data_IF_786988625819
#
_entry.id   IF_786988625819
#
_cell.length_a   1.000
_cell.length_b   1.000
_cell.length_c   1.000
_cell.angle_alpha   90.00
_cell.angle_beta   90.00
_cell.angle_gamma   90.00
#
_symmetry.space_group_name_H-M   'P 1'
#
loop_
_entity.id
_entity.type
_entity.pdbx_description
1 polymer ?
#
# COMPACT_ATOMS: atom_id res chain seq x y z
N UNK A 1 20.11 -39.02 28.26
CA UNK A 1 19.35 -38.32 29.19
C UNK A 1 18.89 -37.41 28.94
N UNK A 2 18.05 -36.34 29.65
CA UNK A 2 17.54 -35.08 28.71
C UNK A 2 18.27 -34.41 30.45
N UNK A 3 18.77 -33.58 29.90
CA UNK A 3 18.44 -32.08 31.26
C UNK A 3 18.09 -31.16 30.71
N UNK A 4 17.05 -30.91 31.87
CA UNK A 4 16.51 -29.47 31.99
C UNK A 4 17.08 -28.20 32.33
N UNK A 5 17.26 -27.28 31.62
CA UNK A 5 17.64 -25.65 32.02
C UNK A 5 16.37 -25.06 32.50
N UNK A 6 16.67 -24.75 34.47
CA UNK A 6 15.24 -24.13 34.86
C UNK A 6 15.78 -22.36 34.81
N UNK A 7 15.60 -21.95 33.43
CA UNK A 7 15.89 -20.49 33.60
C UNK A 7 14.73 -19.15 34.43
N UNK A 8 15.39 -19.17 35.22
CA UNK A 8 14.33 -17.61 36.52
C UNK A 8 14.73 -16.46 35.99
N UNK A 9 13.69 -15.58 35.46
CA UNK A 9 14.16 -14.19 34.98
C UNK A 9 13.28 -13.69 35.54
N UNK A 10 13.81 -12.21 36.08
CA UNK A 10 12.85 -11.26 37.46
C UNK A 10 12.16 -10.68 36.46
N UNK A 11 10.53 -10.59 36.89
CA UNK A 11 9.97 -9.46 36.49
C UNK A 11 10.09 -8.07 37.37
N UNK A 12 11.08 -6.98 36.81
CA UNK A 12 11.02 -5.76 37.36
C UNK A 12 9.45 -5.12 37.00
N UNK A 13 8.75 -5.04 38.45
CA UNK A 13 7.50 -4.38 38.20
C UNK A 13 8.18 -2.65 38.42
N UNK A 14 8.47 -1.73 37.32
CA UNK A 14 9.10 -0.38 37.47
C UNK A 14 7.17 0.35 37.27
N UNK A 15 6.75 0.71 38.97
CA UNK A 15 5.70 1.48 38.79
C UNK A 15 5.72 2.67 39.11
N UNK A 16 5.53 3.61 37.95
CA UNK A 16 5.92 4.57 38.05
C UNK A 16 4.74 5.70 37.95
N UNK A 17 4.54 5.82 39.16
CA UNK A 17 3.29 6.20 39.45
C UNK A 17 3.43 7.43 40.08
N UNK A 18 3.45 9.16 38.98
CA UNK A 18 3.56 10.30 39.68
C UNK A 18 1.73 10.79 38.84
N UNK A 19 1.13 11.36 39.89
CA UNK A 19 0.47 12.28 40.14
C UNK A 19 -0.16 13.44 38.86
N UNK A 20 -1.97 13.31 39.34
CA UNK A 20 -2.79 14.39 38.65
C UNK A 20 -1.93 15.63 38.93
N UNK A 21 -1.94 16.67 38.16
CA UNK A 21 -2.10 17.75 38.53
C UNK A 21 -2.90 19.01 37.41
N UNK A 22 -4.54 19.21 38.30
CA UNK A 22 -5.32 20.61 37.67
C UNK A 22 -5.18 20.89 36.24
N UNK A 23 -6.58 20.55 35.84
CA UNK A 23 -7.01 21.41 34.74
C UNK A 23 -7.30 23.28 35.29
N UNK A 24 -6.67 24.05 34.36
CA UNK A 24 -7.01 25.73 34.96
C UNK A 24 -7.61 26.11 33.10
N UNK A 25 -8.95 26.75 33.77
CA UNK A 25 -9.39 27.18 32.58
C UNK A 25 -9.24 28.63 32.29
N UNK A 26 -8.38 29.18 31.77
CA UNK A 26 -8.21 30.59 31.46
C UNK A 26 -8.76 31.14 30.51
N UNK A 27 -9.94 32.03 30.68
CA UNK A 27 -10.71 32.96 29.52
C UNK A 27 -9.26 33.85 28.70
N UNK A 28 -10.04 34.26 27.62
CA UNK A 28 -9.68 35.60 27.02
C UNK A 28 -9.32 36.71 27.86
N UNK A 29 -8.44 37.31 28.05
CA UNK A 29 -8.12 39.18 27.88
C UNK A 29 -6.58 39.03 27.66
N UNK A 30 -6.37 40.52 27.03
CA UNK A 30 -4.82 40.73 26.80
C UNK A 30 -4.03 41.45 27.60
N UNK A 31 -2.71 41.47 27.68
CA UNK A 31 -1.98 42.37 27.80
C UNK A 31 -0.53 41.93 27.42
N UNK A 32 0.66 43.05 27.74
CA UNK A 32 1.97 42.79 27.07
C UNK A 32 3.03 43.05 28.66
N UNK A 33 3.46 42.10 28.58
CA UNK A 33 5.02 41.79 28.92
C UNK A 33 6.08 40.60 28.66
N UNK A 34 7.31 41.14 28.04
CA UNK A 34 8.20 40.01 27.49
C UNK A 34 8.97 39.83 28.91
N UNK A 35 9.19 38.83 28.94
CA UNK A 35 10.26 37.89 30.41
C UNK A 35 11.42 37.47 29.27
N UNK A 36 12.25 37.76 29.21
CA UNK A 36 13.45 36.96 29.11
C UNK A 36 13.86 36.05 30.01
N UNK A 37 14.38 34.96 29.15
CA UNK A 37 15.34 33.99 30.04
C UNK A 37 16.30 33.50 29.31
N UNK A 38 17.43 34.18 30.07
CA UNK A 38 18.94 32.99 29.07
C UNK A 38 19.78 32.28 30.07
N UNK A 39 19.93 31.45 29.57
CA UNK A 39 21.15 30.40 29.90
C UNK A 39 20.61 29.06 28.80
N UNK A 40 21.67 28.68 27.55
CA UNK A 40 23.03 28.80 27.95
C UNK A 40 24.03 27.89 28.69
N UNK A 41 24.10 26.62 27.80
CA UNK A 41 25.54 25.80 28.28
C UNK A 41 25.55 24.94 27.00
N UNK A 42 26.36 25.19 26.37
CA UNK A 42 27.39 24.55 25.06
C UNK A 42 28.60 23.42 25.71
N UNK A 43 28.33 22.30 25.26
CA UNK A 43 29.54 21.82 25.87
C UNK A 43 29.74 20.90 24.54
N UNK A 44 30.38 21.13 23.79
CA UNK A 44 31.82 20.88 22.52
C UNK A 44 32.92 20.48 23.49
N UNK A 45 33.12 19.13 22.69
CA UNK A 45 34.51 18.25 22.52
C UNK A 45 34.43 17.99 21.30
N UNK A 46 35.74 18.49 20.63
CA UNK A 46 36.90 17.94 19.89
C UNK A 46 37.87 17.51 19.90
N UNK A 47 38.34 17.00 18.84
CA UNK A 47 39.85 16.63 18.34
C UNK A 47 39.75 14.87 18.53
N UNK A 48 40.44 13.99 18.20
CA UNK A 48 41.21 14.27 16.73
C UNK A 48 42.32 13.17 16.45
N UNK A 49 41.77 12.09 15.47
CA UNK A 49 42.99 11.76 14.73
C UNK A 49 42.12 10.75 13.89
N UNK A 50 42.58 10.72 12.44
CA UNK A 50 43.74 10.38 11.61
C UNK A 50 43.86 8.77 11.24
N UNK A 51 44.29 7.99 10.52
CA UNK A 51 44.35 8.42 9.11
C UNK A 51 44.09 7.27 8.33
N UNK A 52 43.37 7.31 7.01
CA UNK A 52 43.83 6.48 5.41
C UNK A 52 43.77 5.01 5.63
N UNK A 53 43.28 4.45 4.67
CA UNK A 53 43.99 4.51 2.65
C UNK A 53 42.75 3.90 2.01
N UNK A 54 43.13 4.68 0.99
CA UNK A 54 42.36 4.16 -0.49
C UNK A 54 42.71 2.76 -1.26
N UNK A 55 41.75 2.65 -1.96
CA UNK A 55 41.74 1.53 -3.33
C UNK A 55 41.20 0.10 -3.02
N UNK A 56 41.21 -1.10 -3.54
CA UNK A 56 41.30 -0.88 -5.26
C UNK A 56 39.83 -1.29 -5.79
N UNK A 57 39.69 -1.40 -6.59
CA UNK A 57 38.63 -2.18 -7.94
C UNK A 57 38.96 -3.37 -8.08
N UNK A 58 38.44 -5.06 -7.69
CA UNK A 58 38.83 -5.77 -8.81
C UNK A 58 37.56 -6.72 -9.24
N UNK A 59 37.09 -6.72 -10.60
CA UNK A 59 36.32 -7.52 -11.35
C UNK A 59 37.11 -9.04 -10.54
N UNK A 60 36.11 -10.13 -10.44
CA UNK A 60 36.19 -11.69 -10.72
C UNK A 60 35.07 -12.32 -11.45
N UNK A 61 35.75 -13.41 -12.38
CA UNK A 61 34.72 -14.01 -13.30
C UNK A 61 35.02 -15.08 -13.34
N UNK A 62 34.21 -15.88 -12.70
CA UNK A 62 33.77 -17.45 -12.92
C UNK A 62 32.76 -17.75 -13.25
N UNK A 63 33.53 -18.46 -14.69
CA UNK A 63 32.32 -18.81 -15.42
C UNK A 63 32.33 -20.59 -15.21
N UNK A 64 31.20 -21.24 -15.61
CA UNK A 64 31.20 -22.62 -15.76
C UNK A 64 29.68 -23.38 -16.08
N UNK A 65 29.61 -24.22 -17.23
CA UNK A 65 28.71 -25.11 -17.53
C UNK A 65 27.89 -25.95 -16.90
N UNK A 66 26.98 -26.75 -17.24
CA UNK A 66 26.15 -26.99 -18.46
C UNK A 66 25.39 -28.03 -18.19
N UNK A 67 24.00 -28.66 -18.36
CA UNK A 67 23.42 -28.28 -19.29
C UNK A 67 21.84 -28.15 -19.55
N UNK A 68 20.89 -28.51 -20.66
CA UNK A 68 20.38 -29.23 -21.00
C UNK A 68 19.42 -28.11 -21.73
N UNK A 69 19.63 -28.56 -23.42
CA UNK A 69 19.24 -29.68 -24.31
C UNK A 69 17.57 -29.78 -24.75
N UNK A 70 17.36 -29.46 -25.94
CA UNK A 70 16.30 -29.84 -27.11
C UNK A 70 15.12 -29.85 -26.59
N UNK A 71 14.11 -29.41 -27.47
CA UNK A 71 14.17 -29.42 -29.12
C UNK A 71 13.29 -28.48 -29.94
N UNK A 72 13.73 -28.12 -31.11
CA UNK A 72 12.84 -27.23 -31.71
C UNK A 72 11.18 -28.01 -32.35
N UNK A 73 10.17 -27.39 -33.21
CA UNK A 73 9.01 -27.33 -33.72
C UNK A 73 8.70 -26.30 -34.35
N UNK A 74 8.31 -26.05 -35.96
CA UNK A 74 9.01 -25.03 -36.70
C UNK A 74 7.28 -24.46 -36.64
N UNK A 75 7.08 -22.74 -37.33
CA UNK A 75 6.21 -22.68 -37.67
C UNK A 75 5.85 -22.81 -39.65
N UNK A 76 4.51 -23.40 -40.10
CA UNK A 76 3.86 -22.89 -41.03
C UNK A 76 2.37 -23.80 -41.07
N UNK A 77 1.65 -23.54 -41.60
CA UNK A 77 0.89 -21.95 -42.63
C UNK A 77 -0.02 -22.90 -43.09
N UNK A 78 -1.74 -21.80 -43.62
CA UNK A 78 -2.31 -21.76 -44.45
C UNK A 78 -2.79 -23.11 -44.83
N UNK A 79 -4.63 -22.95 -44.98
CA UNK A 79 -5.47 -23.08 -46.08
C UNK A 79 -7.02 -23.13 -45.75
N UNK A 80 -8.08 -22.60 -46.47
CA UNK A 80 -9.07 -22.75 -47.28
C UNK A 80 -10.20 -23.83 -46.77
N UNK A 81 -11.09 -23.60 -47.34
CA UNK A 81 -12.73 -23.95 -47.07
C UNK A 81 -13.28 -24.18 -48.74
N UNK A 82 -14.00 -25.07 -49.01
CA UNK A 82 -15.42 -24.55 -49.49
C UNK A 82 -16.77 -25.63 -49.75
N UNK A 83 -17.80 -25.21 -49.26
CA UNK A 83 -19.22 -25.25 -49.46
C UNK A 83 -19.49 -26.98 -49.66
N UNK A 84 -20.81 -27.33 -49.47
CA UNK A 84 -21.97 -26.73 -50.52
C UNK A 84 -23.38 -26.85 -50.16
N UNK A 85 -24.20 -25.70 -50.39
CA UNK A 85 -25.77 -26.18 -50.88
C UNK A 85 -26.76 -27.29 -50.88
N UNK A 86 -27.90 -26.78 -50.44
CA UNK A 86 -29.12 -27.39 -51.03
C UNK A 86 -30.21 -26.16 -50.64
N UNK A 87 -30.81 -26.17 -52.24
CA UNK A 87 -31.87 -25.08 -51.37
C UNK A 87 -33.45 -25.68 -51.29
N UNK A 88 -34.66 -24.95 -50.76
CA UNK A 88 -35.75 -24.58 -51.78
C UNK A 88 -36.78 -23.83 -50.98
N UNK A 89 -37.66 -23.03 -51.73
CA UNK A 89 -38.54 -22.02 -50.98
C UNK A 89 -40.03 -22.49 -50.72
N UNK A 90 -40.47 -21.47 -50.02
CA UNK A 90 -41.34 -20.76 -50.02
C UNK A 90 -41.56 -19.81 -48.88
N UNK A 91 -42.52 -19.04 -49.08
CA UNK A 91 -42.80 -17.96 -48.04
C UNK A 91 -44.09 -17.82 -47.43
N UNK A 92 -44.22 -17.24 -46.35
CA UNK A 92 -45.41 -16.27 -45.61
C UNK A 92 -44.68 -15.39 -44.65
N UNK A 93 -44.80 -14.41 -44.32
CA UNK A 93 -44.48 -13.14 -43.31
C UNK A 93 -45.28 -13.52 -41.80
N UNK A 94 -44.39 -13.45 -41.12
CA UNK A 94 -45.15 -13.00 -39.83
C UNK A 94 -43.97 -12.28 -39.24
N UNK A 95 -44.39 -11.03 -39.05
CA UNK A 95 -43.21 -10.11 -37.79
C UNK A 95 -43.45 -11.19 -36.63
N UNK A 96 -42.00 -11.55 -36.37
CA UNK A 96 -41.67 -11.76 -34.74
C UNK A 96 -41.04 -10.84 -34.65
N UNK A 97 -40.68 -9.67 -33.69
CA UNK A 97 -39.91 -8.98 -33.89
C UNK A 97 -38.50 -9.56 -32.86
N UNK A 98 -37.44 -9.69 -33.71
CA UNK A 98 -36.37 -10.81 -32.79
C UNK A 98 -35.91 -9.94 -31.65
N UNK A 99 -36.41 -10.45 -30.70
CA UNK A 99 -35.83 -10.32 -28.87
C UNK A 99 -34.57 -10.29 -29.06
N UNK A 100 -33.74 -9.15 -29.43
CA UNK A 100 -32.27 -9.10 -29.21
C UNK A 100 -31.76 -8.70 -27.59
N UNK A 101 -31.73 -10.13 -27.14
CA UNK A 101 -31.43 -10.35 -25.85
C UNK A 101 -30.10 -9.92 -26.04
N UNK A 102 -30.00 -8.81 -26.41
CA UNK A 102 -28.88 -7.98 -25.62
C UNK A 102 -28.80 -8.03 -24.32
N UNK A 103 -27.96 -9.06 -23.52
CA UNK A 103 -26.95 -9.49 -22.24
C UNK A 103 -26.34 -8.02 -22.91
N UNK A 104 -26.87 -6.94 -22.24
CA UNK A 104 -25.97 -5.67 -21.46
C UNK A 104 -25.78 -6.50 -20.19
N UNK A 105 -24.76 -6.59 -20.22
CA UNK A 105 -24.12 -6.90 -18.91
C UNK A 105 -24.09 -5.94 -18.02
N UNK A 106 -25.27 -5.77 -17.07
CA UNK A 106 -25.66 -4.63 -16.62
C UNK A 106 -24.40 -4.61 -15.18
N UNK A 107 -23.23 -3.89 -15.64
CA UNK A 107 -21.94 -3.90 -14.76
C UNK A 107 -22.38 -2.76 -13.86
N UNK A 108 -22.61 -3.49 -12.52
CA UNK A 108 -23.21 -2.58 -11.54
C UNK A 108 -22.23 -1.66 -10.92
N UNK A 109 -22.04 -0.70 -11.54
CA UNK A 109 -21.14 0.79 -11.19
C UNK A 109 -21.82 1.73 -9.90
N UNK A 110 -21.45 1.83 -8.65
CA UNK A 110 -21.56 2.30 -7.74
C UNK A 110 -20.37 3.89 -8.13
N UNK A 111 -20.91 5.01 -7.21
CA UNK A 111 -19.84 5.69 -6.94
C UNK A 111 -19.87 6.00 -5.12
N UNK A 112 -19.22 5.70 -4.63
CA UNK A 112 -18.75 6.28 -3.26
C UNK A 112 -17.79 7.23 -2.63
N UNK A 113 -18.06 7.67 -1.88
CA UNK A 113 -17.32 8.82 -1.27
C UNK A 113 -16.07 8.15 -0.26
N UNK A 114 -15.49 7.83 -1.22
CA UNK A 114 -13.92 7.08 -0.23
C UNK A 114 -12.56 8.28 0.02
N UNK A 115 -12.15 7.88 1.35
CA UNK A 115 -10.94 8.73 1.97
C UNK A 115 -9.50 7.91 1.19
N UNK A 116 -8.77 8.52 0.61
CA UNK A 116 -7.74 8.11 0.63
C UNK A 116 -6.52 9.22 1.29
N UNK A 117 -5.56 8.46 1.69
CA UNK A 117 -4.83 9.02 2.41
C UNK A 117 -3.16 9.07 1.51
N UNK A 118 -2.38 9.91 2.25
CA UNK A 118 -1.20 9.92 1.37
C UNK A 118 0.06 10.78 2.91
N UNK A 119 1.27 10.49 1.84
CA UNK A 119 2.52 11.03 2.37
C UNK A 119 2.83 11.92 1.62
N UNK A 120 3.37 13.61 2.31
CA UNK A 120 3.94 14.41 1.56
C UNK A 120 5.53 13.83 1.84
N UNK A 121 6.32 13.46 1.30
CA UNK A 121 7.56 13.54 1.09
C UNK A 121 8.45 14.77 1.01
N UNK A 122 8.19 16.18 1.26
CA UNK A 122 8.47 17.48 1.17
C UNK A 122 8.63 18.00 3.02
N UNK A 123 7.20 17.86 3.12
CA UNK A 123 6.82 18.93 4.57
C UNK A 123 6.77 17.24 5.65
N UNK A 124 6.69 16.34 5.18
CA UNK A 124 6.63 14.88 6.43
C UNK A 124 5.33 14.26 6.91
N UNK A 125 4.41 15.20 6.44
CA UNK A 125 3.22 15.21 6.72
C UNK A 125 2.19 13.54 6.39
N UNK A 126 1.18 13.47 7.01
CA UNK A 126 0.47 12.11 6.10
C UNK A 126 -1.17 13.16 6.18
N UNK A 127 -1.31 13.11 5.01
CA UNK A 127 -2.87 13.96 4.46
C UNK A 127 -4.08 13.04 3.93
N UNK A 128 -5.18 13.28 3.75
CA UNK A 128 -6.33 12.92 3.47
C UNK A 128 -7.56 13.58 2.23
N UNK A 129 -7.57 13.15 1.40
CA UNK A 129 -8.57 13.68 0.60
C UNK A 129 -9.85 12.77 0.53
N UNK A 130 -11.05 13.28 1.02
CA UNK A 130 -12.31 12.47 0.28
C UNK A 130 -12.86 13.04 -1.22
N UNK A 131 -12.77 11.50 -1.68
CA UNK A 131 -13.26 11.47 -3.34
C UNK A 131 -14.49 10.80 -3.63
N UNK A 132 -15.26 10.91 -4.52
CA UNK A 132 -16.42 10.02 -5.40
C UNK A 132 -15.87 9.07 -6.05
N UNK A 133 -15.52 7.99 -5.72
CA UNK A 133 -14.42 6.89 -6.78
C UNK A 133 -15.87 5.95 -7.07
N UNK A 134 -15.52 5.84 -8.66
CA UNK A 134 -16.07 4.54 -9.32
C UNK A 134 -16.08 3.54 -9.24
N UNK A 135 -16.85 2.91 -8.89
CA UNK A 135 -16.85 1.07 -8.11
C UNK A 135 -17.44 0.11 -8.67
N UNK A 136 -16.89 -1.00 -9.99
CA UNK A 136 -17.50 -2.34 -10.03
C UNK A 136 -17.47 -3.06 -8.94
N UNK A 137 -18.63 -3.79 -8.81
CA UNK A 137 -18.59 -5.09 -7.90
C UNK A 137 -17.66 -5.52 -7.35
N UNK A 138 -17.89 -5.36 -5.97
CA UNK A 138 -16.51 -6.11 -5.40
C UNK A 138 -15.16 -5.64 -5.61
N UNK A 139 -15.13 -4.75 -6.20
CA UNK A 139 -13.61 -4.32 -6.86
C UNK A 139 -13.13 -2.75 -6.43
N UNK A 140 -13.91 -2.74 -4.89
CA UNK A 140 -12.96 -1.46 -3.95
C UNK A 140 -11.63 -1.11 -3.77
N UNK A 141 -11.16 -2.41 -3.17
CA UNK A 141 -9.92 -2.02 -3.34
C UNK A 141 -8.91 -1.95 -4.73
N UNK A 142 -9.50 -2.71 -5.80
CA UNK A 142 -8.20 -2.32 -6.75
C UNK A 142 -8.95 -0.67 -7.48
N UNK A 143 -10.20 0.02 -7.34
CA UNK A 143 -10.66 1.46 -7.26
C UNK A 143 -9.74 2.10 -6.55
N UNK A 144 -9.68 2.38 -5.21
CA UNK A 144 -8.76 2.82 -4.21
C UNK A 144 -7.41 2.69 -4.45
N UNK A 145 -6.72 1.35 -5.08
CA UNK A 145 -5.35 1.81 -5.33
C UNK A 145 -5.17 2.41 -6.75
N UNK A 146 -6.11 2.29 -7.43
CA UNK A 146 -5.73 2.88 -8.85
C UNK A 146 -5.80 4.39 -8.75
N UNK A 147 -6.64 5.01 -7.44
CA UNK A 147 -6.73 6.43 -6.91
C UNK A 147 -5.99 6.83 -6.13
N UNK A 148 -5.04 6.06 -5.67
CA UNK A 148 -3.53 6.35 -5.13
C UNK A 148 -2.28 5.99 -6.39
N UNK A 149 -2.76 5.38 -7.46
CA UNK A 149 -2.29 5.58 -8.41
C UNK A 149 -1.79 7.86 -8.85
N UNK A 150 -2.74 8.57 -8.72
CA UNK A 150 -3.30 9.61 -9.46
C UNK A 150 -2.46 10.50 -8.71
N UNK A 151 -1.57 11.67 -9.85
CA UNK A 151 -1.11 12.94 -9.11
C UNK A 151 -1.60 14.14 -9.32
N UNK A 152 -2.90 13.86 -9.23
CA UNK A 152 -3.91 15.26 -9.59
C UNK A 152 -4.17 16.00 -8.47
N UNK A 153 -3.51 15.35 -6.92
CA UNK A 153 -3.59 16.22 -5.76
C UNK A 153 -2.51 17.13 -5.59
N UNK A 154 -1.25 16.60 -5.43
CA UNK A 154 0.20 17.02 -4.61
C UNK A 154 1.68 16.25 -5.79
N UNK A 155 2.55 16.99 -6.23
CA UNK A 155 3.98 16.09 -6.62
C UNK A 155 4.71 15.97 -5.56
N UNK A 156 3.82 15.83 -4.69
CA UNK A 156 5.17 15.74 -3.37
C UNK A 156 4.58 14.37 -3.02
N UNK A 157 3.46 14.02 -2.69
CA UNK A 157 3.14 12.72 -2.57
C UNK A 157 3.98 11.53 -2.91
N UNK A 158 4.14 10.42 -1.90
CA UNK A 158 4.44 9.63 -2.56
C UNK A 158 3.16 8.54 -3.09
N UNK A 159 3.02 8.43 -4.23
CA UNK A 159 2.07 7.33 -5.35
C UNK A 159 2.49 5.94 -5.21
N UNK A 160 1.71 5.23 -4.83
CA UNK A 160 1.84 3.84 -5.66
C UNK A 160 2.56 4.00 -7.29
N UNK A 161 3.19 2.99 -7.74
CA UNK A 161 3.90 2.90 -8.99
C UNK A 161 2.11 2.46 -9.81
N UNK A 162 2.02 2.57 -10.79
CA UNK A 162 1.03 2.23 -12.27
C UNK A 162 1.18 0.79 -12.44
N UNK A 163 2.50 0.06 -12.07
CA UNK A 163 2.88 -1.24 -12.33
C UNK A 163 2.06 -2.40 -11.23
N UNK A 164 2.00 -1.69 -10.17
CA UNK A 164 1.79 -2.28 -9.19
C UNK A 164 -0.29 -2.79 -8.98
N UNK A 165 -0.99 -3.70 -9.33
CA UNK A 165 -1.95 -4.23 -9.50
C UNK A 165 -2.47 -4.75 -8.58
N UNK A 166 -3.77 -4.72 -7.96
CA UNK A 166 -4.48 -5.66 -6.60
C UNK A 166 -4.58 -6.98 -7.61
N UNK A 167 -4.47 -8.21 -7.52
CA UNK A 167 -4.25 -9.58 -7.90
C UNK A 167 -5.07 -10.07 -6.75
N UNK A 168 -5.77 -10.05 -5.85
CA UNK A 168 -6.78 -10.27 -5.07
C UNK A 168 -7.13 -9.25 -3.89
N UNK A 169 -8.48 -9.39 -3.11
CA UNK A 169 -8.71 -8.62 -2.02
C UNK A 169 -10.08 -9.74 -0.99
N UNK A 170 -9.83 -9.87 0.13
CA UNK A 170 -10.42 -10.81 1.11
C UNK A 170 -10.84 -10.02 2.08
N UNK A 171 -12.08 -9.95 2.58
CA UNK A 171 -12.58 -9.19 3.68
C UNK A 171 -13.13 -10.70 4.66
N UNK A 172 -12.22 -10.56 6.01
CA UNK A 172 -12.74 -11.61 6.91
C UNK A 172 -14.17 -10.36 8.01
N UNK A 173 -14.92 -10.83 7.85
CA UNK A 173 -16.13 -9.73 9.01
C UNK A 173 -16.05 -10.59 10.37
N UNK A 174 -15.36 -11.65 10.29
CA UNK A 174 -15.47 -11.79 11.67
C UNK A 174 -14.06 -11.53 12.46
N UNK A 175 -13.27 -11.12 11.75
CA UNK A 175 -12.10 -10.78 12.47
C UNK A 175 -12.10 -9.56 12.22
N UNK A 176 -12.91 -8.68 11.37
CA UNK A 176 -12.79 -7.74 11.22
C UNK A 176 -11.51 -6.85 10.48
N UNK A 177 -11.33 -7.86 9.64
CA UNK A 177 -9.69 -7.72 8.97
C UNK A 177 -9.96 -7.97 7.47
N UNK A 178 -8.99 -6.97 6.56
CA UNK A 178 -8.46 -7.60 5.36
C UNK A 178 -7.44 -7.97 4.23
N UNK A 179 -7.43 -8.81 3.48
CA UNK A 179 -6.30 -9.33 3.38
C UNK A 179 -6.35 -8.43 1.95
N UNK A 180 -5.10 -7.76 1.37
CA UNK A 180 -4.87 -7.44 0.08
C UNK A 180 -3.42 -7.86 -0.42
N UNK A 181 -3.53 -8.98 -2.27
CA UNK A 181 -2.54 -8.85 -2.38
C UNK A 181 -2.09 -8.62 -3.63
N UNK A 182 -1.32 -7.95 -3.95
CA UNK A 182 -0.66 -7.14 -5.41
C UNK A 182 0.19 -8.36 -6.28
N UNK A 183 0.20 -7.58 -7.33
CA UNK A 183 1.04 -9.07 -8.57
C UNK A 183 2.32 -8.77 -8.28
N UNK A 184 3.42 -7.51 -7.98
CA UNK A 184 4.77 -7.95 -7.77
C UNK A 184 5.08 -6.96 -6.75
N UNK A 185 6.29 -6.74 -6.10
CA UNK A 185 6.90 -5.92 -4.99
C UNK A 185 6.82 -4.31 -5.44
N UNK A 186 6.73 -3.65 -4.81
CA UNK A 186 6.36 -2.16 -5.02
C UNK A 186 8.20 -1.43 -5.43
N UNK A 187 8.78 -2.53 -4.74
CA UNK A 187 10.20 -2.08 -4.53
C UNK A 187 11.23 -2.68 -5.67
N UNK A 188 10.70 -3.15 -6.49
CA UNK A 188 11.16 -3.04 -8.02
C UNK A 188 11.03 -2.19 -8.98
N UNK A 189 9.21 -1.07 -8.65
CA UNK A 189 9.25 -0.21 -9.09
C UNK A 189 9.14 0.93 -8.67
N UNK A 190 9.97 1.32 -7.45
CA UNK A 190 9.79 2.42 -7.24
C UNK A 190 11.47 2.62 -6.00
N UNK A 191 12.14 3.49 -6.41
CA UNK A 191 13.42 3.61 -5.63
C UNK A 191 13.41 4.45 -4.70
N UNK A 192 12.43 3.87 -3.11
CA UNK A 192 12.12 4.72 -2.08
C UNK A 192 13.27 4.23 -1.09
N UNK A 193 13.91 5.55 -0.31
CA UNK A 193 14.44 5.22 1.19
C UNK A 193 13.57 4.03 2.06
N UNK A 194 13.70 3.59 2.87
CA UNK A 194 13.15 2.66 4.19
C UNK A 194 11.96 3.21 4.86
N UNK A 195 12.32 4.83 5.05
CA UNK A 195 11.15 5.32 6.06
C UNK A 195 10.06 5.95 4.43
N UNK A 196 10.59 6.20 3.74
CA UNK A 196 9.48 6.41 2.51
C UNK A 196 9.08 5.73 2.67
N UNK A 197 9.21 3.87 2.00
CA UNK A 197 8.50 2.90 1.96
C UNK A 197 7.67 2.33 2.74
N UNK A 198 8.10 2.55 4.51
CA UNK A 198 7.26 2.70 5.26
C UNK A 198 5.78 3.17 5.00
N UNK A 199 6.05 4.59 4.92
CA UNK A 199 5.02 5.91 4.34
C UNK A 199 4.08 5.34 3.48
N UNK A 200 4.81 4.57 1.93
CA UNK A 200 3.50 4.28 1.27
C UNK A 200 2.98 3.07 1.96
N UNK A 201 3.18 1.92 2.85
CA UNK A 201 2.45 1.19 3.03
C UNK A 201 1.44 1.64 4.34
N UNK A 202 1.92 2.74 5.15
CA UNK A 202 0.98 3.52 5.72
C UNK A 202 -0.57 4.19 5.09
N UNK A 203 0.28 4.32 4.03
CA UNK A 203 -0.65 4.63 3.09
C UNK A 203 -2.03 3.86 2.10
N UNK A 204 -1.86 2.76 2.45
CA UNK A 204 -2.20 1.82 2.02
C UNK A 204 -3.11 1.30 2.76
N UNK A 205 -2.08 1.20 4.00
CA UNK A 205 -3.47 0.55 5.01
C UNK A 205 -4.23 1.14 5.59
N UNK A 206 -4.26 2.63 5.87
CA UNK A 206 -5.25 3.61 6.15
C UNK A 206 -6.32 3.83 5.10
N UNK A 207 -5.94 3.97 4.00
CA UNK A 207 -6.89 4.00 2.73
C UNK A 207 -7.61 2.65 2.81
N UNK A 208 -7.16 1.45 3.07
CA UNK A 208 -8.02 0.33 2.72
C UNK A 208 -8.99 -0.19 4.24
N UNK A 209 -8.30 0.41 5.17
CA UNK A 209 -9.27 0.24 6.32
C UNK A 209 -10.40 0.66 6.85
N UNK A 210 -9.86 2.51 6.98
CA UNK A 210 -10.57 3.24 6.51
C UNK A 210 -12.48 3.10 5.89
N UNK A 211 -12.20 2.53 4.41
CA UNK A 211 -12.68 2.40 3.56
C UNK A 211 -13.80 1.13 4.08
N UNK A 212 -13.41 0.11 4.32
CA UNK A 212 -14.08 -1.20 4.37
C UNK A 212 -14.12 -1.22 6.03
N UNK A 213 -13.45 -0.17 6.95
CA UNK A 213 -14.40 -0.02 8.39
C UNK A 213 -13.52 -1.46 8.77
N UNK A 214 -12.81 -1.89 8.72
CA UNK A 214 -11.91 -3.35 9.23
C UNK A 214 -10.48 -2.64 10.15
N UNK A 215 -10.41 -3.04 11.07
CA UNK A 215 -9.48 -2.45 12.60
C UNK A 215 -8.18 -3.29 11.81
N UNK A 216 -7.82 -4.06 11.01
CA UNK A 216 -6.63 -3.52 10.62
C UNK A 216 -6.63 -4.48 9.27
N UNK A 217 -5.69 -4.42 8.61
CA UNK A 217 -5.24 -5.19 7.00
C UNK A 217 -3.60 -5.85 6.98
N UNK A 218 -3.65 -6.84 6.11
CA UNK A 218 -2.35 -7.77 5.52
C UNK A 218 -2.45 -7.25 4.47
N UNK A 219 -1.20 -7.08 3.74
CA UNK A 219 -0.25 -6.93 2.47
C UNK A 219 0.11 -7.68 1.68
N UNK A 220 0.29 -8.43 1.21
CA UNK A 220 1.15 -9.27 0.36
C UNK A 220 1.82 -9.21 -0.87
N UNK A 221 2.78 -8.92 -0.89
CA UNK A 221 3.94 -8.51 -2.59
C UNK A 221 4.41 -9.91 -3.23
N UNK A 222 4.21 -9.98 -4.40
CA UNK A 222 4.41 -11.55 -5.27
C UNK A 222 3.79 -12.44 -4.12
N UNK A 223 3.10 -12.44 -3.44
CA UNK A 223 2.35 -13.35 -2.41
C UNK A 223 3.25 -13.61 -0.89
N UNK A 224 4.10 -12.70 -1.26
CA UNK A 224 5.01 -12.98 -0.02
C UNK A 224 4.61 -11.88 0.74
N UNK A 225 4.14 -12.26 1.78
CA UNK A 225 3.36 -11.26 3.56
C UNK A 225 4.45 -10.40 3.56
N UNK A 226 3.97 -8.67 3.74
CA UNK A 226 4.80 -7.69 3.96
C UNK A 226 5.03 -7.35 5.75
N UNK A 227 6.09 -7.33 6.23
CA UNK A 227 6.19 -7.46 7.54
C UNK A 227 7.05 -6.39 7.88
N UNK A 228 8.01 -5.94 6.88
CA UNK A 228 8.91 -4.65 7.37
C UNK A 228 8.77 -3.45 7.95
N UNK A 229 7.19 -3.25 7.87
CA UNK A 229 7.06 -1.23 8.30
C UNK A 229 6.97 -1.79 9.57
N UNK A 230 7.61 -0.60 10.61
CA UNK A 230 7.89 -0.87 12.15
C UNK A 230 6.21 -1.61 13.23
N UNK A 231 5.25 -1.24 12.07
CA UNK A 231 3.83 -1.40 13.14
C UNK A 231 2.78 -2.96 13.01
N UNK A 232 3.58 -3.81 12.01
CA UNK A 232 3.33 -5.30 11.93
C UNK A 232 3.48 -5.84 13.25
N UNK A 233 2.18 -6.48 13.10
CA UNK A 233 2.02 -7.71 14.36
C UNK A 233 2.53 -8.93 13.90
N UNK A 234 2.85 -9.92 15.14
CA UNK A 234 3.48 -11.38 14.95
C UNK A 234 3.01 -11.83 13.50
N UNK A 235 1.93 -11.95 13.06
CA UNK A 235 1.18 -12.49 12.01
C UNK A 235 0.99 -11.62 11.20
N UNK A 236 1.85 -10.61 11.17
CA UNK A 236 1.92 -9.70 9.42
C UNK A 236 0.49 -8.80 9.67
N UNK A 237 -0.30 -8.36 10.31
CA UNK A 237 -1.32 -7.72 10.58
C UNK A 237 -0.82 -6.07 10.88
N UNK A 238 -1.39 -5.16 10.64
CA UNK A 238 -1.08 -3.84 10.62
C UNK A 238 -2.96 -3.03 10.90
N UNK A 239 -2.70 -1.97 12.10
CA UNK A 239 -3.36 -1.62 12.74
C UNK A 239 -3.60 -0.55 12.08
N UNK A 240 -4.23 0.58 11.11
CA UNK A 240 -4.66 1.68 10.92
C UNK A 240 -4.12 3.12 11.90
N UNK A 241 -3.82 3.98 11.75
CA UNK A 241 -3.31 4.98 12.49
C UNK A 241 -3.69 6.23 11.39
N UNK A 242 -5.07 6.73 11.75
CA UNK A 242 -5.50 7.84 11.30
C UNK A 242 -5.32 9.49 12.02
N UNK A 243 -5.41 9.45 13.06
CA UNK A 243 -5.50 10.40 13.90
C UNK A 243 -3.98 11.49 13.70
N UNK A 244 -2.83 11.52 12.81
CA UNK A 244 -1.97 12.06 12.38
C UNK A 244 -2.42 12.70 10.85
N UNK A 245 -3.08 12.15 10.15
CA UNK A 245 -3.79 12.93 8.70
C UNK A 245 -4.71 13.93 9.12
N UNK A 246 -4.29 15.25 8.17
CA UNK A 246 -4.43 16.22 8.35
C UNK A 246 -5.48 16.52 7.15
N UNK A 247 -6.87 16.83 6.80
CA UNK A 247 -7.80 17.57 5.66
C UNK A 247 -6.77 18.23 4.63
N UNK A 248 -6.14 17.04 3.41
CA UNK A 248 -5.89 18.28 2.51
C UNK A 248 -6.39 18.99 1.23
N UNK A 249 -6.12 20.16 1.43
CA UNK A 249 -7.37 21.32 0.52
C UNK A 249 -5.80 21.77 -0.18
N UNK A 250 -6.55 21.93 -1.56
CA UNK A 250 -5.35 22.05 -2.64
C UNK A 250 -5.82 23.90 -3.26
N UNK A 251 -4.53 24.35 -2.74
CA UNK A 251 -4.76 25.46 -2.89
C UNK A 251 -4.44 26.24 -4.25
#
# INVERSE_FOLDING_TARGET
>A
MKRKFLSISCCFFLSLSLICCSQVKSSLDGNDTSIITSASDNTSISSQDETLINDALSVDESTLQDSESTTNVSTSTISENPKENTNTSSAIEKNTTVENLSSTEDSSYSSQTCRLFFYNSVDGRRYYVDENIHVEENALVSALTSALQDNKYSSDFILLSNQIGVSSATVDAANNALTVKFNDSFEKYMNLDPASSYELIYTLINTYAYNYKVNKVSLYFNNLQYTAAPSADENGWYAPYFDSSISYNKN
#
